data_IF_568866355116
#
_entry.id   IF_568866355116
#
_cell.length_a   1.000
_cell.length_b   1.000
_cell.length_c   1.000
_cell.angle_alpha   90.00
_cell.angle_beta   90.00
_cell.angle_gamma   90.00
#
_symmetry.space_group_name_H-M   'P 1'
#
loop_
_entity.id
_entity.type
_entity.pdbx_description
1 polymer ?
#
# COMPACT_ATOMS: atom_id res chain seq x y z
N UNK A 1 -15.90 -13.99 -6.44
CA UNK A 1 -14.59 -14.06 -5.77
C UNK A 1 -13.40 -14.19 -7.08
N UNK A 2 -11.87 -13.69 -6.81
CA UNK A 2 -11.35 -13.21 -7.37
C UNK A 2 -10.08 -13.80 -6.45
N UNK A 3 -8.94 -14.25 -7.19
CA UNK A 3 -7.91 -14.35 -6.44
C UNK A 3 -6.92 -12.78 -6.19
N UNK A 4 -6.75 -12.69 -4.76
CA UNK A 4 -5.47 -11.87 -4.38
C UNK A 4 -3.98 -12.29 -5.61
N UNK A 5 -3.60 -11.51 -6.41
CA UNK A 5 -2.51 -11.58 -7.38
C UNK A 5 -2.37 -13.10 -7.54
N UNK A 6 -0.93 -13.33 -7.09
CA UNK A 6 -0.54 -15.13 -7.70
C UNK A 6 -0.73 -15.56 -6.20
N UNK A 7 -1.54 -15.56 -5.35
CA UNK A 7 -1.67 -16.42 -3.90
C UNK A 7 -3.36 -17.20 -4.17
N UNK A 8 -3.30 -18.09 -3.23
CA UNK A 8 -4.25 -18.63 -3.03
C UNK A 8 -5.53 -18.03 -2.52
N UNK A 9 -5.00 -16.82 -1.98
CA UNK A 9 -6.72 -15.87 -1.19
C UNK A 9 -7.67 -15.57 -1.77
N UNK A 10 -8.42 -15.64 -1.74
CA UNK A 10 -9.50 -15.34 -2.82
C UNK A 10 -10.39 -13.57 -1.82
N UNK A 11 -10.71 -12.87 -2.68
CA UNK A 11 -11.55 -11.71 -1.85
C UNK A 11 -12.84 -11.32 -2.76
N UNK A 12 -13.53 -10.66 -2.31
CA UNK A 12 -14.71 -9.67 -2.73
C UNK A 12 -14.52 -8.62 -3.58
N UNK A 13 -14.52 -9.10 -4.62
CA UNK A 13 -14.25 -7.88 -5.90
C UNK A 13 -15.07 -6.43 -5.59
N UNK A 14 -14.71 -5.22 -5.41
CA UNK A 14 -16.21 -4.70 -5.56
C UNK A 14 -16.59 -3.98 -7.17
N UNK A 15 -17.91 -4.06 -7.55
CA UNK A 15 -18.55 -3.55 -8.66
C UNK A 15 -18.46 -1.88 -8.80
N UNK A 16 -18.07 -1.35 -10.26
CA UNK A 16 -17.78 0.04 -9.85
C UNK A 16 -18.65 0.06 -11.20
N UNK A 17 -19.62 1.07 -11.03
CA UNK A 17 -20.66 2.11 -11.59
C UNK A 17 -19.30 3.67 -12.54
N UNK A 18 -20.06 4.46 -13.40
CA UNK A 18 -19.56 5.76 -13.57
C UNK A 18 -20.75 6.61 -12.58
N UNK A 19 -21.23 6.59 -11.89
CA UNK A 19 -22.13 7.01 -11.32
C UNK A 19 -21.52 6.96 -10.01
N UNK A 20 -20.93 5.89 -9.45
CA UNK A 20 -20.26 5.51 -8.08
C UNK A 20 -20.09 6.55 -6.66
N UNK A 21 -20.85 7.03 -6.10
CA UNK A 21 -20.23 7.53 -4.43
C UNK A 21 -20.15 6.50 -3.96
N UNK A 22 -19.11 7.29 -2.78
CA UNK A 22 -17.74 6.43 -1.82
C UNK A 22 -18.22 7.35 -0.57
N UNK A 23 -18.52 6.26 0.59
CA UNK A 23 -19.08 7.18 1.56
C UNK A 23 -17.94 5.82 3.01
N UNK A 24 -17.43 6.63 4.14
CA UNK A 24 -17.26 5.28 5.21
C UNK A 24 -18.36 5.21 5.70
N UNK A 25 -18.52 3.74 5.67
CA UNK A 25 -19.49 2.95 6.06
C UNK A 25 -19.24 1.50 7.42
N UNK A 26 -17.77 1.33 7.54
CA UNK A 26 -17.73 0.51 7.92
C UNK A 26 -17.10 0.38 9.14
N UNK A 27 -16.57 0.37 10.40
CA UNK A 27 -16.38 1.21 11.66
C UNK A 27 -15.46 -0.28 12.09
N UNK A 28 -14.91 -0.83 12.17
CA UNK A 28 -14.45 -2.12 12.36
C UNK A 28 -12.38 -1.66 12.21
N UNK A 29 -12.30 -1.40 11.72
CA UNK A 29 -11.09 -1.04 11.51
C UNK A 29 -10.79 0.37 12.68
N UNK A 30 -11.47 1.03 12.91
CA UNK A 30 -11.21 2.24 14.22
C UNK A 30 -11.64 1.23 15.48
N UNK A 31 -12.54 0.01 15.74
CA UNK A 31 -13.05 -0.55 17.09
C UNK A 31 -11.95 -1.38 17.08
N UNK A 32 -10.71 -1.76 15.59
CA UNK A 32 -9.60 -2.86 15.87
C UNK A 32 -8.06 -1.97 16.71
N UNK A 33 -8.50 -0.63 16.33
CA UNK A 33 -7.46 0.12 16.66
C UNK A 33 -7.46 0.61 17.76
N UNK A 34 -8.73 1.29 18.15
CA UNK A 34 -8.81 1.41 19.78
C UNK A 34 -8.57 0.20 20.81
N UNK A 35 -9.20 -1.06 20.32
CA UNK A 35 -8.96 -2.39 21.44
C UNK A 35 -7.98 -2.64 21.09
N UNK A 36 -6.89 -2.63 20.45
CA UNK A 36 -5.52 -2.43 20.69
C UNK A 36 -4.65 -2.06 21.53
N UNK A 37 -4.73 -0.08 21.09
CA UNK A 37 -4.64 0.85 21.73
C UNK A 37 -4.89 0.65 23.26
N UNK A 38 -5.82 0.28 23.98
CA UNK A 38 -6.63 -0.26 25.38
C UNK A 38 -5.96 -0.74 25.73
N UNK A 39 -5.43 -2.12 25.06
CA UNK A 39 -4.34 -3.18 25.53
C UNK A 39 -3.22 -2.58 25.74
N UNK A 40 -2.61 -1.35 25.35
CA UNK A 40 -1.55 -0.78 25.58
C UNK A 40 -0.57 -1.22 24.58
N UNK A 41 -1.04 -1.90 23.52
CA UNK A 41 -0.43 -1.84 21.98
C UNK A 41 -0.28 -0.66 20.90
N UNK A 42 1.13 -0.24 20.56
CA UNK A 42 0.97 0.61 19.33
C UNK A 42 1.00 -0.14 18.53
N UNK A 43 0.09 0.23 17.33
CA UNK A 43 -0.65 -0.29 16.13
C UNK A 43 0.23 0.24 14.64
N UNK A 44 0.19 -0.26 13.87
CA UNK A 44 0.47 0.11 12.60
C UNK A 44 -0.96 0.01 11.72
N UNK A 45 -2.06 0.13 11.59
CA UNK A 45 -3.12 -0.20 10.57
C UNK A 45 -2.59 -0.30 9.06
N UNK A 46 -3.76 -1.47 8.31
CA UNK A 46 -3.28 -1.48 7.56
C UNK A 46 -4.39 -1.38 6.20
N UNK A 47 -4.62 -0.43 5.22
CA UNK A 47 -5.44 -0.35 4.41
C UNK A 47 -5.05 -0.74 2.70
N UNK A 48 -5.66 -1.12 1.77
CA UNK A 48 -5.62 -1.38 0.41
C UNK A 48 -5.55 0.17 0.12
N UNK A 49 -4.82 0.24 -0.85
CA UNK A 49 -4.43 1.28 -1.70
C UNK A 49 -5.19 1.84 -2.35
N UNK A 50 -5.32 3.34 -2.58
CA UNK A 50 -6.40 4.03 -4.03
C UNK A 50 -6.49 3.67 -4.68
N UNK A 51 -5.09 2.98 -5.58
CA UNK A 51 -5.08 2.82 -7.20
C UNK A 51 -4.84 1.57 -6.86
N UNK A 52 -4.54 0.70 -6.03
CA UNK A 52 -4.97 -1.23 -6.13
C UNK A 52 -6.52 -1.40 -5.93
N UNK A 53 -7.48 -0.76 -4.94
CA UNK A 53 -8.45 -0.74 -5.05
C UNK A 53 -9.30 -0.46 -6.30
N UNK A 54 -9.06 0.39 -7.36
CA UNK A 54 -9.76 1.01 -7.94
C UNK A 54 -9.12 -0.50 -9.37
N UNK A 55 -7.71 -0.55 -9.31
CA UNK A 55 -7.12 -1.65 -10.57
C UNK A 55 -8.04 -2.97 -9.92
N UNK A 56 -8.29 -3.61 -9.13
CA UNK A 56 -8.62 -4.92 -8.81
C UNK A 56 -10.59 -4.77 -8.74
N UNK A 57 -11.47 -3.21 -9.05
CA UNK A 57 -12.70 -3.58 -9.48
C UNK A 57 -13.27 -3.42 -10.45
N UNK A 58 -14.38 -4.65 -10.43
CA UNK A 58 -14.78 -4.57 -11.71
C UNK A 58 -15.97 -3.30 -12.38
N UNK A 59 -15.74 -2.95 -13.85
CA UNK A 59 -16.44 -1.99 -13.86
C UNK A 59 -17.91 -3.44 -14.70
N UNK A 60 -19.04 -2.60 -13.94
CA UNK A 60 -20.32 -3.06 -14.16
C UNK A 60 -21.15 -1.91 -14.85
N UNK A 61 -21.92 -2.20 -16.09
CA UNK A 61 -22.89 -1.74 -17.00
C UNK A 61 -22.24 -1.31 -17.95
N UNK A 62 -22.12 0.08 -17.98
CA UNK A 62 -21.34 0.81 -19.18
C UNK A 62 -19.89 0.78 -19.20
N UNK A 63 -18.88 0.77 -20.18
CA UNK A 63 -17.65 0.58 -20.03
C UNK A 63 -17.22 2.67 -19.70
N UNK A 64 -16.40 2.69 -18.65
CA UNK A 64 -15.86 4.08 -18.62
C UNK A 64 -14.71 3.62 -17.88
N UNK A 65 -13.42 4.62 -17.85
CA UNK A 65 -12.59 4.69 -16.72
C UNK A 65 -12.33 5.05 -15.56
N UNK A 66 -11.70 4.04 -15.02
CA UNK A 66 -12.18 3.25 -13.27
C UNK A 66 -11.04 4.59 -12.67
N UNK A 67 -10.51 5.33 -13.45
CA UNK A 67 -9.35 6.56 -13.03
C UNK A 67 -10.54 7.90 -12.92
N UNK A 68 -11.62 7.78 -13.65
CA UNK A 68 -12.75 9.02 -13.01
C UNK A 68 -13.24 9.07 -11.74
N UNK A 69 -13.20 7.53 -11.16
CA UNK A 69 -13.62 7.50 -10.05
C UNK A 69 -12.76 8.20 -8.67
N UNK A 70 -11.80 8.36 -9.41
CA UNK A 70 -10.05 8.35 -8.03
C UNK A 70 -10.58 10.08 -7.25
N UNK A 71 -11.16 11.00 -7.77
CA UNK A 71 -11.12 12.46 -6.93
C UNK A 71 -12.66 11.93 -5.57
N UNK A 72 -13.29 11.11 -6.18
CA UNK A 72 -14.38 10.87 -5.62
C UNK A 72 -14.31 9.91 -4.03
N UNK A 73 -13.15 8.81 -4.28
CA UNK A 73 -12.58 7.83 -3.62
C UNK A 73 -11.60 8.35 -2.66
N UNK A 74 -10.66 9.47 -2.80
CA UNK A 74 -9.79 9.95 -2.29
C UNK A 74 -10.22 10.62 -1.09
N UNK A 75 -11.11 11.19 -0.91
CA UNK A 75 -11.71 12.22 0.32
C UNK A 75 -12.08 10.78 1.27
N UNK A 76 -12.17 9.89 1.23
CA UNK A 76 -12.66 9.27 1.74
C UNK A 76 -11.56 7.83 2.64
N UNK A 77 -10.35 8.25 1.46
CA UNK A 77 -8.92 8.12 2.28
C UNK A 77 -8.56 9.21 3.32
N UNK A 78 -8.53 10.28 2.93
CA UNK A 78 -8.38 11.41 3.96
C UNK A 78 -9.33 11.42 5.38
N UNK A 79 -10.73 10.95 5.20
CA UNK A 79 -11.50 11.04 6.40
C UNK A 79 -11.11 10.05 6.89
N UNK A 80 -10.44 8.52 6.61
CA UNK A 80 -9.86 7.75 7.04
C UNK A 80 -8.35 7.68 8.03
N UNK A 81 -7.64 8.29 7.65
CA UNK A 81 -6.39 8.95 7.94
C UNK A 81 -6.38 9.89 9.23
N UNK A 82 -7.20 10.64 8.99
CA UNK A 82 -7.91 11.86 10.00
C UNK A 82 -8.81 11.16 11.35
N UNK A 83 -9.12 10.16 11.07
CA UNK A 83 -9.81 9.46 12.07
C UNK A 83 -8.50 8.61 12.99
N UNK A 84 -7.92 7.55 12.31
CA UNK A 84 -6.83 7.17 12.88
C UNK A 84 -5.95 7.69 13.43
N UNK A 85 -5.08 9.56 12.93
CA UNK A 85 -4.52 10.28 13.56
C UNK A 85 -4.97 10.60 15.20
N UNK A 86 -6.60 10.87 15.17
CA UNK A 86 -7.30 11.29 15.78
C UNK A 86 -7.53 10.24 17.15
N UNK A 87 -7.25 8.45 16.86
CA UNK A 87 -7.06 8.03 17.68
C UNK A 87 -5.89 7.70 17.97
N UNK A 88 -4.63 8.74 17.66
CA UNK A 88 -3.17 8.61 18.23
C UNK A 88 -2.80 7.72 17.21
N UNK A 89 -2.95 6.70 16.31
CA UNK A 89 -2.06 6.07 15.11
C UNK A 89 -0.88 7.41 14.72
N UNK A 90 0.09 6.61 14.76
CA UNK A 90 1.29 7.55 14.09
C UNK A 90 1.62 6.73 12.73
N UNK A 91 1.82 5.74 12.30
CA UNK A 91 1.77 5.08 11.05
C UNK A 91 0.81 4.25 10.59
N UNK A 92 0.41 4.60 9.53
CA UNK A 92 -0.88 3.65 8.75
C UNK A 92 0.41 2.75 7.37
N UNK A 93 0.28 1.55 6.92
CA UNK A 93 0.75 1.10 5.92
C UNK A 93 -0.65 1.13 4.93
N UNK A 94 -0.45 1.32 3.74
CA UNK A 94 -0.47 1.52 2.63
C UNK A 94 -0.25 0.37 1.48
N UNK A 95 -1.08 -0.31 1.41
CA UNK A 95 -0.48 -1.70 0.18
C UNK A 95 -0.89 -1.05 -0.73
N UNK A 96 0.51 -1.34 -1.77
CA UNK A 96 -0.14 -0.85 -3.15
C UNK A 96 0.62 -1.87 -4.14
N UNK A 97 0.18 -3.35 -4.00
CA UNK A 97 0.90 -4.38 -4.48
C UNK A 97 1.27 -3.90 -6.61
N UNK A 98 -0.02 -3.11 -7.05
CA UNK A 98 0.19 -3.23 -8.63
C UNK A 98 1.32 -2.50 -9.20
N UNK A 99 1.75 -1.82 -7.45
CA UNK A 99 3.12 -1.16 -8.14
C UNK A 99 4.12 -2.04 -9.01
N UNK A 100 3.90 -3.54 -8.75
CA UNK A 100 5.02 -4.51 -9.25
C UNK A 100 4.45 -5.01 -10.55
N UNK A 101 3.36 -4.40 -11.02
CA UNK A 101 2.85 -4.75 -11.99
C UNK A 101 3.26 -4.00 -13.00
N UNK A 102 3.41 -4.44 -15.16
CA UNK A 102 3.63 -3.16 -15.73
C UNK A 102 1.99 -2.57 -16.13
N UNK A 103 2.21 -1.36 -15.60
CA UNK A 103 1.38 0.26 -15.32
C UNK A 103 1.37 0.64 -16.46
N UNK A 104 0.06 0.90 -17.35
CA UNK A 104 -0.11 2.11 -18.09
C UNK A 104 0.35 3.49 -17.89
N UNK A 105 0.70 4.44 -18.09
CA UNK A 105 1.31 5.39 -18.33
C UNK A 105 0.13 6.49 -17.02
N UNK A 106 -1.07 6.38 -17.30
CA UNK A 106 -2.10 6.82 -16.83
C UNK A 106 -2.29 7.00 -15.30
N UNK A 107 -1.95 5.35 -14.94
CA UNK A 107 -2.15 5.23 -13.86
C UNK A 107 -0.78 5.08 -13.07
N UNK A 108 0.32 5.86 -13.56
CA UNK A 108 1.80 6.30 -12.84
C UNK A 108 1.54 7.61 -12.45
N UNK A 109 1.03 8.49 -13.62
CA UNK A 109 0.03 9.58 -13.03
C UNK A 109 -0.29 10.14 -12.13
N UNK A 110 -2.17 8.96 -11.92
CA UNK A 110 -2.42 8.63 -10.87
C UNK A 110 -2.07 8.31 -9.58
N UNK A 111 -0.98 7.96 -9.41
CA UNK A 111 -0.20 7.64 -8.47
C UNK A 111 0.57 8.84 -7.82
N UNK A 112 0.96 9.09 -8.93
CA UNK A 112 1.56 11.03 -8.28
C UNK A 112 0.67 11.63 -7.95
N UNK A 113 -0.62 11.98 -8.72
CA UNK A 113 -1.75 13.07 -8.20
C UNK A 113 -2.11 11.91 -6.67
N UNK A 114 -3.01 11.09 -6.59
CA UNK A 114 -3.22 10.69 -5.12
C UNK A 114 -2.44 10.88 -4.02
N UNK A 115 -0.99 10.50 -4.46
CA UNK A 115 -0.05 10.98 -2.96
C UNK A 115 0.30 12.23 -2.92
N UNK A 116 0.28 12.67 -3.75
CA UNK A 116 0.34 14.36 -3.80
C UNK A 116 -0.97 14.88 -2.60
N UNK A 117 -1.31 14.66 -2.88
CA UNK A 117 -3.43 14.70 -2.05
C UNK A 117 -3.28 14.07 -1.14
N UNK A 118 -3.09 12.88 -0.72
CA UNK A 118 -2.46 12.67 0.99
C UNK A 118 -1.57 12.35 1.19
N UNK A 119 -0.65 13.10 1.11
CA UNK A 119 0.67 13.17 1.83
C UNK A 119 0.20 14.67 2.69
N UNK A 120 -1.34 15.27 2.48
CA UNK A 120 -1.43 16.16 3.61
C UNK A 120 -2.22 15.82 4.63
N UNK A 121 -2.55 14.74 4.44
CA UNK A 121 -3.09 13.72 6.25
C UNK A 121 -1.98 13.57 7.12
N UNK A 122 -2.67 14.04 8.74
CA UNK A 122 -1.23 13.89 10.18
C UNK A 122 -0.60 12.44 10.00
N UNK A 123 -1.19 11.44 9.31
CA UNK A 123 -0.41 10.23 9.66
C UNK A 123 0.60 10.11 8.71
N UNK A 124 2.29 9.80 9.46
CA UNK A 124 2.74 8.79 8.54
C UNK A 124 2.47 7.66 7.81
N UNK A 125 2.74 7.46 6.62
CA UNK A 125 2.55 6.43 5.70
C UNK A 125 3.66 5.79 5.03
N UNK A 126 3.67 4.57 5.01
CA UNK A 126 4.27 3.65 4.41
C UNK A 126 3.81 2.70 2.98
N UNK A 127 4.26 2.88 1.99
CA UNK A 127 3.67 2.38 1.30
C UNK A 127 4.07 0.73 0.74
N UNK A 128 3.36 -0.33 0.56
CA UNK A 128 3.47 -1.71 0.65
C UNK A 128 3.10 -2.09 -0.52
N UNK A 129 4.76 -2.76 -0.95
CA UNK A 129 4.65 -3.81 -2.01
C UNK A 129 5.23 -4.61 -1.98
N UNK A 130 4.43 -5.74 -2.55
CA UNK A 130 5.17 -7.01 -2.19
C UNK A 130 4.48 -8.01 -3.64
N UNK A 131 5.08 -9.18 -4.29
CA UNK A 131 4.94 -10.53 -4.97
C UNK A 131 5.81 -10.24 -6.02
N UNK A 132 6.21 -9.42 -6.43
CA UNK A 132 7.20 -9.20 -7.73
C UNK A 132 8.39 -8.02 -7.36
N UNK A 133 9.22 -7.86 -8.13
CA UNK A 133 10.08 -6.10 -8.17
C UNK A 133 9.35 -5.43 -8.75
N UNK A 134 9.50 -4.21 -8.41
CA UNK A 134 9.11 -2.59 -8.51
C UNK A 134 9.46 -2.34 -9.65
N UNK A 135 10.50 -3.10 -10.76
CA UNK A 135 11.49 -2.73 -12.25
C UNK A 135 11.14 -1.50 -12.57
N UNK A 136 10.24 -0.94 -13.50
CA UNK A 136 10.53 -0.01 -14.21
C UNK A 136 9.29 1.52 -13.55
N UNK A 137 8.27 0.95 -12.18
CA UNK A 137 7.67 1.61 -10.84
C UNK A 137 8.97 1.54 -10.26
N UNK A 138 9.79 1.56 -9.94
CA UNK A 138 10.77 1.84 -8.63
C UNK A 138 11.30 3.28 -8.70
N UNK A 139 11.23 4.10 -9.85
CA UNK A 139 11.68 5.50 -9.46
C UNK A 139 10.16 5.90 -9.13
N UNK A 140 9.04 5.55 -9.56
CA UNK A 140 7.75 6.47 -9.40
C UNK A 140 7.28 6.21 -7.38
N UNK A 141 7.55 4.66 -7.19
CA UNK A 141 7.49 4.38 -5.44
C UNK A 141 8.62 4.92 -4.80
N UNK A 142 9.91 5.44 -5.18
CA UNK A 142 10.84 5.69 -4.19
C UNK A 142 10.42 7.16 -4.01
N UNK A 143 9.82 7.51 -5.54
CA UNK A 143 9.38 9.46 -5.43
C UNK A 143 8.13 9.85 -5.08
N UNK A 144 7.61 8.70 -4.45
CA UNK A 144 5.99 9.43 -3.97
C UNK A 144 6.11 10.09 -2.72
N UNK A 145 5.39 10.93 -2.49
CA UNK A 145 6.00 12.07 -1.18
C UNK A 145 5.28 11.06 0.31
N UNK A 146 5.23 10.14 0.74
CA UNK A 146 5.38 9.36 1.53
C UNK A 146 6.40 9.18 2.77
N UNK A 147 6.43 8.68 3.84
CA UNK A 147 7.24 8.80 4.77
C UNK A 147 8.60 7.02 5.09
N UNK A 148 7.55 6.19 4.39
CA UNK A 148 8.26 5.16 3.85
C UNK A 148 7.74 4.30 2.78
N UNK A 149 8.83 3.26 2.55
CA UNK A 149 8.68 2.29 1.28
C UNK A 149 8.73 0.62 1.50
N UNK A 150 8.51 -0.07 1.54
CA UNK A 150 8.34 -1.64 1.97
C UNK A 150 8.71 -2.45 0.39
N UNK A 151 9.49 -3.06 0.81
CA UNK A 151 9.83 -3.70 -0.96
C UNK A 151 9.91 -5.19 -0.61
N UNK A 152 9.80 -6.07 -1.26
CA UNK A 152 9.52 -7.72 -0.82
C UNK A 152 11.07 -8.11 -1.55
N UNK A 153 12.02 -8.66 -0.77
CA UNK A 153 13.30 -8.87 -0.83
C UNK A 153 13.28 -10.19 -0.90
N UNK A 154 12.58 -11.21 -0.48
CA UNK A 154 12.21 -12.41 -0.62
C UNK A 154 12.04 -13.13 -2.02
N UNK A 155 11.12 -12.39 -3.10
CA UNK A 155 10.62 -12.66 -4.22
C UNK A 155 11.58 -11.83 -5.34
N UNK A 156 12.17 -10.35 -4.97
CA UNK A 156 12.77 -9.69 -5.84
C UNK A 156 14.21 -9.18 -5.09
N UNK A 157 15.21 -9.90 -4.60
CA UNK A 157 16.42 -9.52 -4.01
C UNK A 157 17.44 -8.38 -4.67
N UNK A 158 17.08 -8.43 -5.98
CA UNK A 158 18.11 -8.12 -6.86
C UNK A 158 17.81 -6.30 -7.27
N UNK A 159 15.97 -6.12 -6.51
CA UNK A 159 16.08 -4.67 -6.21
C UNK A 159 16.91 -3.60 -5.36
N UNK A 160 17.24 -4.42 -4.42
CA UNK A 160 17.48 -3.85 -3.15
C UNK A 160 19.14 -3.06 -3.90
N UNK A 161 20.02 -2.71 -4.39
CA UNK A 161 20.74 -1.92 -4.66
C UNK A 161 20.44 -0.85 -5.27
N UNK A 162 19.26 -1.05 -6.22
CA UNK A 162 19.23 0.17 -7.09
C UNK A 162 18.26 1.11 -6.15
N UNK A 163 17.21 0.55 -4.93
CA UNK A 163 16.64 1.41 -3.63
C UNK A 163 17.17 1.69 -3.13
N UNK A 164 18.64 1.58 -2.27
CA UNK A 164 19.05 1.94 -1.83
C UNK A 164 19.83 3.12 -2.82
N UNK A 165 20.60 3.33 -3.66
CA UNK A 165 20.47 4.34 -4.46
C UNK A 165 19.24 5.77 -4.35
N UNK A 166 18.45 4.94 -4.93
CA UNK A 166 17.38 5.95 -5.21
C UNK A 166 16.13 6.58 -4.29
N UNK A 167 16.59 5.63 -2.83
CA UNK A 167 15.19 6.13 -1.82
C UNK A 167 16.07 6.99 -1.45
N UNK A 168 15.00 8.74 -1.23
CA UNK A 168 15.49 9.18 -0.23
C UNK A 168 16.17 9.33 1.42
N UNK A 169 16.70 9.72 2.02
CA UNK A 169 17.62 9.69 3.26
C UNK A 169 16.79 10.09 3.98
N UNK A 170 15.47 10.80 4.04
CA UNK A 170 14.62 10.76 5.17
C UNK A 170 13.32 9.92 5.14
N UNK A 171 13.49 8.83 4.29
CA UNK A 171 12.20 7.37 4.05
C UNK A 171 12.54 6.54 4.87
N UNK A 172 11.43 5.79 5.17
CA UNK A 172 11.92 4.65 5.84
C UNK A 172 12.26 3.62 4.87
N UNK A 173 12.59 2.96 4.88
CA UNK A 173 13.26 1.72 4.24
C UNK A 173 12.64 0.76 4.90
N UNK A 174 11.58 -0.32 4.39
CA UNK A 174 11.28 -1.76 4.81
C UNK A 174 11.31 -2.67 3.97
N UNK A 175 11.74 -3.42 5.14
CA UNK A 175 12.41 -4.62 3.77
C UNK A 175 11.50 -5.92 4.49
N UNK A 176 10.98 -7.03 3.10
CA UNK A 176 10.54 -7.73 3.42
C UNK A 176 11.02 -8.72 3.38
N UNK A 177 12.15 -9.57 4.34
CA UNK A 177 12.98 -10.33 4.03
C UNK A 177 12.69 -11.84 4.68
N UNK A 178 11.25 -11.89 5.24
CA UNK A 178 10.25 -13.04 5.86
C UNK A 178 9.43 -13.82 4.64
N UNK A 179 9.86 -14.89 4.15
CA UNK A 179 9.49 -15.71 3.22
C UNK A 179 7.76 -16.14 4.28
N UNK A 180 6.73 -14.67 4.19
CA UNK A 180 5.30 -15.96 4.85
C UNK A 180 4.81 -16.83 4.06
N UNK A 181 5.02 -16.74 2.85
CA UNK A 181 4.16 -17.69 1.95
C UNK A 181 4.75 -19.76 2.22
N UNK A 182 5.70 -19.66 3.36
CA UNK A 182 5.96 -21.35 3.46
C UNK A 182 6.27 -21.37 5.28
N UNK A 183 6.37 -22.42 5.37
CA UNK A 183 6.66 -22.87 7.03
C UNK A 183 8.00 -22.54 7.79
N UNK A 184 8.77 -22.53 6.70
CA UNK A 184 10.54 -22.48 6.82
C UNK A 184 10.73 -21.31 7.75
N UNK A 185 11.76 -21.97 8.61
CA UNK A 185 11.69 -20.70 9.39
C UNK A 185 12.96 -19.67 9.15
N UNK A 186 13.22 -18.34 9.00
CA UNK A 186 13.70 -17.58 8.27
C UNK A 186 14.92 -17.93 8.87
N UNK A 187 16.34 -17.76 8.13
CA UNK A 187 17.67 -17.41 8.67
C UNK A 187 18.00 -16.24 9.20
N UNK A 188 18.16 -15.58 10.13
CA UNK A 188 17.74 -14.88 10.67
C UNK A 188 19.39 -13.89 10.86
N UNK A 189 20.35 -15.07 10.96
CA UNK A 189 21.88 -14.32 10.12
C UNK A 189 21.92 -13.74 9.28
N UNK A 190 21.71 -14.23 7.96
CA UNK A 190 21.49 -13.73 6.58
C UNK A 190 20.47 -12.43 6.31
N UNK A 191 19.74 -12.48 7.56
CA UNK A 191 18.59 -11.10 7.46
C UNK A 191 19.27 -10.40 8.03
N UNK A 192 20.32 -10.34 8.94
CA UNK A 192 21.30 -9.26 9.67
C UNK A 192 22.28 -8.75 8.77
N UNK A 193 22.62 -9.56 7.87
CA UNK A 193 23.72 -9.46 6.92
C UNK A 193 23.04 -8.00 5.83
N UNK A 194 21.91 -8.49 5.55
CA UNK A 194 21.11 -7.31 4.56
C UNK A 194 20.63 -6.23 5.35
N UNK A 195 20.10 -5.96 6.31
CA UNK A 195 20.00 -5.04 7.64
C UNK A 195 21.57 -4.01 7.85
N UNK A 196 22.46 -5.23 7.65
CA UNK A 196 23.68 -3.94 7.96
C UNK A 196 24.45 -3.45 7.02
N UNK A 197 23.55 -4.07 5.50
CA UNK A 197 23.96 -3.34 4.40
C UNK A 197 22.67 -1.92 4.12
N UNK A 198 22.07 -1.71 4.66
CA UNK A 198 20.74 -0.88 4.64
C UNK A 198 21.21 0.78 5.36
#
# INVERSE_FOLDING_TARGET
>A
MTKWFDTNYHYLVPELSADQEFSLSWEQLFEEVDEALALGHTVKPVVIGPLTWLWLGKVKGEEFNKLDLLDKLLPIYGQIFQRLAAQGVEWVQIDEPILSLDLPQEWKNAFERAYNLLQREPVKKLVATYFAGLEDNLGLAAGLPVDGLHIDLVRAPEQFPTILDRLPAYKVLSLGVVNGRNVWRTDLEKVLDILQQA
#
